data_IF_412987756492
#
_entry.id   IF_412987756492
#
_cell.length_a   1.000
_cell.length_b   1.000
_cell.length_c   1.000
_cell.angle_alpha   90.00
_cell.angle_beta   90.00
_cell.angle_gamma   90.00
#
_symmetry.space_group_name_H-M   'P 1'
#
loop_
_entity.id
_entity.type
_entity.pdbx_description
1 polymer ?
#
# COMPACT_ATOMS: atom_id res chain seq x y z
N UNK A 1 -30.44 29.92 15.75
CA UNK A 1 -29.37 29.90 15.62
C UNK A 1 -29.01 28.68 15.77
N UNK A 2 -28.12 28.29 14.71
CA UNK A 2 -27.47 26.85 14.20
C UNK A 2 -26.84 26.21 15.83
N UNK A 3 -27.09 25.08 16.10
CA UNK A 3 -27.31 24.51 17.34
C UNK A 3 -25.40 23.93 16.71
N UNK A 4 -25.34 23.74 15.49
CA UNK A 4 -24.13 23.06 14.68
C UNK A 4 -23.18 24.08 14.39
N UNK A 5 -22.56 23.93 15.70
CA UNK A 5 -20.74 24.59 16.02
C UNK A 5 -19.72 24.18 15.19
N UNK A 6 -18.80 25.13 15.00
CA UNK A 6 -17.96 24.50 13.97
C UNK A 6 -16.78 23.56 14.72
N UNK A 7 -15.99 23.15 15.76
CA UNK A 7 -15.98 22.03 16.27
C UNK A 7 -16.93 20.75 16.14
N UNK A 8 -18.29 20.78 16.28
CA UNK A 8 -18.99 19.29 15.99
C UNK A 8 -19.20 19.08 14.89
N UNK A 9 -19.23 20.01 13.96
CA UNK A 9 -18.88 19.56 12.60
C UNK A 9 -17.49 19.18 12.24
N UNK A 10 -16.19 19.93 12.30
CA UNK A 10 -14.81 19.45 12.56
C UNK A 10 -14.70 17.77 12.88
N UNK A 11 -15.74 17.44 14.07
CA UNK A 11 -15.62 16.32 14.62
C UNK A 11 -16.43 15.47 13.86
N UNK A 12 -18.03 15.73 13.53
CA UNK A 12 -18.65 14.74 13.22
C UNK A 12 -18.38 13.98 11.73
N UNK A 13 -17.50 14.93 10.80
CA UNK A 13 -17.29 14.95 9.14
C UNK A 13 -15.51 14.81 9.28
N UNK A 14 -15.05 14.03 10.47
CA UNK A 14 -13.74 13.46 10.77
C UNK A 14 -13.04 14.73 9.36
N UNK A 15 -12.72 16.05 10.35
CA UNK A 15 -11.70 17.22 9.73
C UNK A 15 -12.58 17.65 8.13
N UNK A 16 -13.75 17.51 7.94
CA UNK A 16 -13.87 18.00 6.58
C UNK A 16 -13.92 16.38 5.36
N UNK A 17 -13.54 15.52 5.65
CA UNK A 17 -12.36 14.38 4.70
C UNK A 17 -13.51 13.44 4.48
N UNK A 18 -14.81 13.11 5.15
CA UNK A 18 -15.85 12.12 5.02
C UNK A 18 -16.91 12.35 3.49
N UNK A 19 -16.95 11.43 2.86
CA UNK A 19 -17.37 11.80 1.27
C UNK A 19 -16.11 11.89 0.37
N UNK A 20 -15.12 12.43 0.83
CA UNK A 20 -13.94 11.92 -0.34
C UNK A 20 -13.21 10.19 -0.48
N UNK A 21 -13.23 10.41 -2.02
CA UNK A 21 -12.81 9.02 -2.67
C UNK A 21 -11.15 8.52 -2.10
N UNK A 22 -11.04 7.34 -1.48
CA UNK A 22 -9.95 7.12 -0.90
C UNK A 22 -9.31 5.63 -1.30
N UNK A 23 -7.82 5.17 -1.17
CA UNK A 23 -7.11 4.30 -2.04
C UNK A 23 -7.83 3.91 -2.89
N UNK A 24 -7.69 4.67 -4.01
CA UNK A 24 -8.04 4.58 -5.63
C UNK A 24 -7.56 3.99 -6.05
N UNK A 25 -7.76 2.54 -6.69
CA UNK A 25 -7.18 1.64 -7.66
C UNK A 25 -7.76 1.53 -9.04
N UNK A 26 -6.85 1.96 -10.27
CA UNK A 26 -7.42 1.98 -11.21
C UNK A 26 -7.00 0.94 -12.02
N UNK A 27 -8.11 0.36 -13.12
CA UNK A 27 -7.50 -1.35 -13.41
C UNK A 27 -6.78 -0.61 -14.79
N UNK A 28 -5.87 -1.68 -14.93
CA UNK A 28 -5.00 -1.75 -16.19
C UNK A 28 -5.26 -1.33 -17.76
N UNK A 29 -6.85 -1.99 -17.38
CA UNK A 29 -7.14 -1.60 -18.95
C UNK A 29 -7.89 -0.51 -18.89
N UNK A 30 -7.32 0.61 -18.44
CA UNK A 30 -8.21 1.67 -17.95
C UNK A 30 -9.89 1.87 -17.49
N UNK A 31 -10.36 0.66 -17.48
CA UNK A 31 -12.15 0.98 -17.21
C UNK A 31 -12.93 1.06 -15.99
N UNK A 32 -11.99 0.46 -15.22
CA UNK A 32 -12.75 0.45 -13.52
C UNK A 32 -11.65 1.08 -12.97
N UNK A 33 -12.38 2.05 -11.89
CA UNK A 33 -11.70 2.82 -10.67
C UNK A 33 -12.49 2.48 -9.53
N UNK A 34 -11.71 1.45 -8.57
CA UNK A 34 -11.86 1.07 -7.62
C UNK A 34 -11.41 2.16 -6.13
N UNK A 35 -12.97 2.65 -5.32
CA UNK A 35 -11.93 3.04 -3.90
C UNK A 35 -12.99 3.23 -3.04
N UNK A 36 -12.51 3.67 -1.94
CA UNK A 36 -13.44 3.99 -0.44
C UNK A 36 -14.12 4.96 -0.22
N UNK A 37 -15.17 4.95 -0.01
CA UNK A 37 -15.39 6.60 0.12
C UNK A 37 -17.12 6.02 1.13
N UNK A 38 -17.36 7.12 2.08
CA UNK A 38 -18.61 7.52 2.63
C UNK A 38 -19.60 7.89 2.21
N UNK A 39 -20.86 7.66 2.33
CA UNK A 39 -22.07 7.54 1.29
C UNK A 39 -22.33 9.56 1.52
N UNK A 40 -21.59 9.83 2.53
CA UNK A 40 -22.10 11.65 2.63
C UNK A 40 -21.09 12.20 3.93
N UNK A 41 -21.29 13.28 3.50
CA UNK A 41 -19.69 13.95 4.51
C UNK A 41 -19.94 13.73 5.97
N UNK A 42 -20.91 13.45 6.91
CA UNK A 42 -21.41 13.07 7.74
C UNK A 42 -21.49 11.78 8.35
N UNK A 43 -21.60 10.77 7.71
CA UNK A 43 -21.19 9.42 7.41
C UNK A 43 -19.70 8.74 7.80
N UNK A 44 -19.30 8.41 8.98
CA UNK A 44 -18.00 7.87 9.15
C UNK A 44 -17.89 6.75 8.63
N UNK A 45 -18.76 5.75 7.77
CA UNK A 45 -18.77 4.60 7.59
C UNK A 45 -18.35 4.52 5.51
N UNK A 46 -16.79 4.18 5.62
CA UNK A 46 -16.90 3.98 4.18
C UNK A 46 -17.08 2.91 3.66
N UNK A 47 -18.10 2.62 2.68
CA UNK A 47 -18.06 1.66 1.30
C UNK A 47 -17.03 1.51 0.47
N UNK A 48 -17.09 0.58 -0.17
CA UNK A 48 -16.37 0.34 -1.72
C UNK A 48 -17.33 0.43 -2.53
N UNK A 49 -16.83 1.47 -3.98
CA UNK A 49 -17.42 1.62 -5.00
C UNK A 49 -16.34 1.19 -5.85
N UNK A 50 -17.15 1.48 -7.48
CA UNK A 50 -16.26 0.68 -8.80
C UNK A 50 -17.09 2.22 -9.75
N UNK A 51 -16.29 3.20 -10.05
CA UNK A 51 -16.78 4.05 -11.54
C UNK A 51 -16.58 3.13 -12.79
N UNK A 52 -17.61 2.39 -13.36
CA UNK A 52 -17.81 1.93 -14.96
C UNK A 52 -16.93 3.03 -15.71
N UNK A 53 -16.04 2.73 -16.34
CA UNK A 53 -15.72 3.84 -18.03
C UNK A 53 -15.88 3.49 -19.41
N UNK A 54 -16.88 2.45 -19.49
CA UNK A 54 -17.47 1.54 -21.10
C UNK A 54 -17.40 2.73 -21.80
N UNK A 55 -16.49 2.78 -22.77
CA UNK A 55 -16.79 3.36 -24.13
C UNK A 55 -15.58 5.07 -24.33
N UNK A 56 -15.02 5.30 -22.92
CA UNK A 56 -14.76 6.45 -22.98
C UNK A 56 -15.26 7.74 -22.99
N UNK A 57 -16.68 7.41 -22.81
CA UNK A 57 -17.78 8.57 -22.37
C UNK A 57 -18.07 8.42 -20.92
N UNK A 58 -17.76 9.41 -19.94
CA UNK A 58 -18.69 9.43 -18.93
C UNK A 58 -20.07 9.91 -18.63
N UNK A 59 -21.34 9.03 -18.65
CA UNK A 59 -22.22 9.59 -18.76
C UNK A 59 -22.89 10.03 -17.08
N UNK A 60 -22.66 11.08 -17.46
CA UNK A 60 -23.71 12.03 -15.81
C UNK A 60 -24.70 11.63 -15.75
N UNK A 61 -24.68 11.04 -14.68
CA UNK A 61 -26.38 10.50 -13.93
C UNK A 61 -26.92 11.77 -13.24
N UNK A 62 -28.20 11.73 -13.45
CA UNK A 62 -29.15 12.87 -12.92
C UNK A 62 -28.38 13.65 -11.60
N UNK A 63 -28.06 12.36 -10.71
CA UNK A 63 -27.17 13.16 -9.44
C UNK A 63 -25.32 13.39 -9.57
N UNK A 64 -25.08 13.81 -10.69
CA UNK A 64 -23.84 13.81 -10.77
C UNK A 64 -22.78 12.66 -10.82
N UNK A 65 -22.97 11.87 -10.20
CA UNK A 65 -22.52 10.67 -10.02
C UNK A 65 -21.89 9.85 -10.46
N UNK A 66 -22.49 9.92 -11.86
CA UNK A 66 -21.82 8.72 -12.90
C UNK A 66 -22.13 7.23 -13.05
N UNK A 67 -21.94 6.22 -13.87
CA UNK A 67 -21.61 5.00 -13.60
C UNK A 67 -20.82 4.40 -12.11
N UNK A 68 -21.39 5.49 -11.27
CA UNK A 68 -20.86 4.66 -9.86
C UNK A 68 -22.07 3.61 -9.24
N UNK A 69 -21.01 2.85 -8.46
CA UNK A 69 -21.82 1.68 -8.50
C UNK A 69 -21.34 0.93 -6.73
N UNK A 70 -21.97 1.03 -5.95
CA UNK A 70 -21.60 0.32 -4.49
C UNK A 70 -21.24 -1.25 -4.67
N UNK A 71 -20.31 -2.12 -4.56
CA UNK A 71 -19.82 -3.30 -4.37
C UNK A 71 -20.01 -3.91 -2.98
N UNK A 72 -19.92 -3.20 -2.00
CA UNK A 72 -19.64 -3.52 -0.58
C UNK A 72 -19.69 -2.55 0.07
N UNK A 73 -21.27 -2.65 1.13
CA UNK A 73 -21.80 -1.98 2.58
C UNK A 73 -21.47 -2.83 3.75
N UNK A 74 -20.35 -2.13 4.55
CA UNK A 74 -20.04 -2.72 5.39
C UNK A 74 -21.11 -3.02 6.51
N UNK A 75 -22.59 -2.62 6.71
CA UNK A 75 -23.69 -2.70 7.08
C UNK A 75 -24.56 -3.66 6.89
N UNK A 76 -24.52 -3.81 5.56
CA UNK A 76 -25.27 -5.17 5.03
C UNK A 76 -23.95 -6.06 5.23
N UNK A 77 -22.92 -6.26 4.79
CA UNK A 77 -22.18 -7.46 5.11
C UNK A 77 -21.74 -7.50 6.84
N UNK A 78 -21.70 -6.95 8.00
CA UNK A 78 -21.42 -7.80 9.15
C UNK A 78 -22.53 -8.13 9.87
N UNK A 79 -23.85 -6.82 9.28
CA UNK A 79 -24.81 -6.70 10.08
C UNK A 79 -24.46 -5.26 11.24
N UNK A 80 -25.57 -4.88 11.31
CA UNK A 80 -25.38 -3.37 12.06
C UNK A 80 -24.64 -3.77 13.32
N UNK A 81 -23.85 -3.68 13.73
CA UNK A 81 -23.43 -4.45 15.05
C UNK A 81 -21.86 -5.26 15.07
N UNK A 82 -20.92 -4.22 15.06
CA UNK A 82 -19.50 -4.57 15.98
C UNK A 82 -18.54 -3.97 15.24
N UNK A 83 -18.77 -2.42 15.14
CA UNK A 83 -17.08 -1.69 15.30
C UNK A 83 -16.82 -1.11 16.66
N UNK A 84 -17.46 -1.95 17.41
CA UNK A 84 -17.14 -1.47 19.08
C UNK A 84 -16.05 -2.46 19.66
N UNK A 85 -15.79 -3.69 19.27
CA UNK A 85 -15.07 -4.48 19.63
C UNK A 85 -13.65 -5.41 17.96
N UNK A 86 -13.11 -4.37 18.00
CA UNK A 86 -11.75 -4.51 16.67
C UNK A 86 -11.01 -5.75 17.79
N UNK A 87 -10.59 -6.35 17.23
CA UNK A 87 -9.37 -7.37 17.57
C UNK A 87 -7.87 -6.26 17.93
N UNK A 88 -6.89 -6.41 18.80
CA UNK A 88 -6.19 -5.64 19.48
C UNK A 88 -5.12 -5.82 18.13
N UNK A 89 -4.77 -6.60 17.34
CA UNK A 89 -3.84 -6.45 16.27
C UNK A 89 -4.43 -5.50 14.87
N UNK A 90 -5.46 -5.40 15.04
CA UNK A 90 -6.30 -4.49 14.10
C UNK A 90 -6.51 -2.88 14.44
N UNK A 91 -6.51 -2.77 15.73
CA UNK A 91 -6.51 -1.36 16.13
C UNK A 91 -5.16 -1.12 16.34
N UNK A 92 -4.00 -1.97 16.76
CA UNK A 92 -2.37 -1.55 16.54
C UNK A 92 -2.41 -1.54 14.97
N UNK A 93 -2.82 -1.78 14.07
CA UNK A 93 -2.58 -1.37 12.61
C UNK A 93 -3.01 -0.01 12.48
N UNK A 94 -4.41 0.11 12.71
CA UNK A 94 -5.37 1.50 12.31
C UNK A 94 -4.84 2.60 13.00
N UNK A 95 -3.83 2.39 14.52
CA UNK A 95 -3.25 3.87 14.87
C UNK A 95 -1.74 3.93 14.17
N UNK A 96 -0.74 2.53 13.80
CA UNK A 96 0.14 2.91 12.71
C UNK A 96 -0.10 3.77 11.33
N UNK A 97 -1.07 3.08 10.48
CA UNK A 97 -1.98 3.51 9.64
C UNK A 97 -2.74 5.41 9.83
N UNK A 98 -2.95 5.75 10.67
CA UNK A 98 -3.22 7.06 11.25
C UNK A 98 -5.17 6.79 11.17
N UNK A 99 -5.65 6.00 10.36
CA UNK A 99 -6.85 5.41 10.09
C UNK A 99 -7.88 5.54 11.28
N UNK A 100 -8.71 6.33 11.15
CA UNK A 100 -9.49 6.57 11.80
C UNK A 100 -10.89 6.76 11.21
N UNK A 101 -11.38 6.42 10.03
CA UNK A 101 -12.98 5.90 9.46
C UNK A 101 -13.36 4.81 10.01
N UNK A 102 -14.53 4.51 10.27
CA UNK A 102 -15.13 3.02 10.10
C UNK A 102 -15.44 2.42 8.68
N UNK A 103 -15.86 1.16 8.94
CA UNK A 103 -16.00 0.52 7.71
C UNK A 103 -15.08 -0.14 7.07
N UNK A 104 -14.90 -0.02 5.58
CA UNK A 104 -14.14 -0.60 5.10
C UNK A 104 -12.79 0.81 4.98
N UNK A 105 -11.52 0.02 5.29
CA UNK A 105 -10.46 1.38 5.49
C UNK A 105 -9.25 0.80 4.27
N UNK A 106 -9.43 -0.79 4.08
CA UNK A 106 -8.17 -0.76 3.04
C UNK A 106 -9.05 -2.02 2.47
N UNK A 107 -8.79 -2.69 1.00
CA UNK A 107 -9.06 -3.51 0.20
C UNK A 107 -7.89 -4.08 -0.76
N UNK A 108 -7.69 -5.11 -1.25
CA UNK A 108 -6.82 -5.63 -2.39
C UNK A 108 -7.57 -6.23 -3.54
N UNK A 109 -7.02 -5.95 -5.04
CA UNK A 109 -7.54 -6.86 -6.04
C UNK A 109 -6.45 -7.67 -6.63
N UNK A 110 -7.10 -7.92 -7.73
CA UNK A 110 -6.02 -9.25 -8.30
C UNK A 110 -5.35 -8.31 -9.76
N UNK A 111 -4.70 -8.51 -10.27
CA UNK A 111 -3.88 -8.35 -11.22
C UNK A 111 -5.01 -6.76 -11.90
N UNK A 112 -5.72 -7.82 -12.39
CA UNK A 112 -7.02 -6.61 -13.31
C UNK A 112 -7.87 -6.38 -12.73
N UNK A 113 -7.98 -6.30 -11.72
CA UNK A 113 -8.97 -5.43 -10.83
C UNK A 113 -10.58 -5.93 -10.88
N UNK A 114 -10.20 -7.40 -11.31
CA UNK A 114 -12.11 -8.31 -11.56
C UNK A 114 -12.78 -8.42 -10.13
N UNK A 115 -11.84 -8.51 -9.30
CA UNK A 115 -11.75 -9.13 -7.56
C UNK A 115 -11.35 -8.76 -6.50
N UNK A 116 -12.24 -8.30 -5.92
CA UNK A 116 -11.42 -7.83 -4.40
C UNK A 116 -11.23 -8.48 -3.26
N UNK A 117 -10.63 -8.32 -2.29
CA UNK A 117 -10.60 -8.81 -0.81
C UNK A 117 -10.69 -7.48 0.21
N UNK A 118 -10.96 -8.01 0.55
CA UNK A 118 -10.92 -7.35 2.04
C UNK A 118 -11.29 -7.67 3.68
N UNK A 119 -10.78 -7.38 4.38
CA UNK A 119 -11.15 -7.26 6.04
C UNK A 119 -12.19 -6.64 6.57
N UNK A 120 -12.79 -7.21 7.03
CA UNK A 120 -13.97 -6.62 8.32
C UNK A 120 -14.66 -7.05 9.40
N UNK A 121 -14.19 -6.09 10.42
CA UNK A 121 -14.36 -6.96 11.90
C UNK A 121 -13.55 -8.11 12.02
N UNK A 122 -12.80 -8.75 11.46
CA UNK A 122 -11.65 -9.50 11.65
C UNK A 122 -12.36 -11.08 10.70
N UNK A 123 -13.22 -10.84 10.27
CA UNK A 123 -13.51 -11.44 8.64
C UNK A 123 -12.78 -11.43 7.68
N UNK A 124 -12.79 -12.60 6.46
CA UNK A 124 -12.61 -12.35 4.96
C UNK A 124 -13.69 -12.05 4.05
N UNK A 125 -13.63 -10.90 3.26
CA UNK A 125 -14.88 -10.64 2.29
C UNK A 125 -14.22 -10.64 1.44
N UNK A 126 -14.90 -11.01 -0.43
CA UNK A 126 -14.38 -11.62 -1.29
C UNK A 126 -15.30 -10.92 -2.20
N UNK A 127 -15.21 -10.30 -3.41
CA UNK A 127 -16.41 -9.97 -4.42
C UNK A 127 -16.12 -9.46 -6.23
N UNK A 128 -16.93 -9.71 -7.10
CA UNK A 128 -16.57 -9.50 -7.95
C UNK A 128 -17.12 -7.78 -8.12
N UNK A 129 -15.96 -7.03 -8.87
CA UNK A 129 -16.04 -5.55 -9.14
C UNK A 129 -16.81 -5.41 -10.44
N UNK A 130 -17.07 -6.79 -11.13
CA UNK A 130 -17.46 -6.50 -12.66
C UNK A 130 -18.98 -6.70 -11.92
N UNK A 131 -19.13 -8.15 -11.12
CA UNK A 131 -20.69 -8.32 -11.11
C UNK A 131 -21.39 -7.16 -9.84
N UNK A 132 -20.60 -6.64 -8.81
CA UNK A 132 -21.07 -5.84 -7.89
C UNK A 132 -21.09 -6.55 -6.45
N UNK A 133 -21.07 -7.80 -6.55
CA UNK A 133 -21.42 -8.46 -5.65
C UNK A 133 -20.60 -9.31 -4.51
N UNK A 134 -19.95 -8.43 -3.35
CA UNK A 134 -19.59 -8.62 -1.96
C UNK A 134 -20.04 -10.24 -1.48
N UNK A 135 -19.51 -10.84 -0.75
CA UNK A 135 -19.66 -11.99 0.30
C UNK A 135 -18.65 -12.26 1.33
N UNK A 136 -18.95 -12.75 2.44
CA UNK A 136 -18.19 -13.48 3.38
C UNK A 136 -17.72 -14.68 2.75
N UNK A 137 -16.51 -14.88 3.23
CA UNK A 137 -15.76 -16.18 2.91
C UNK A 137 -14.72 -16.44 4.25
N UNK A 138 -15.74 -17.55 4.66
CA UNK A 138 -15.58 -18.39 5.96
C UNK A 138 -14.18 -18.91 5.89
N UNK A 139 -13.30 -18.27 6.54
CA UNK A 139 -11.88 -18.92 6.86
C UNK A 139 -11.44 -18.54 8.13
N UNK A 140 -10.27 -19.56 8.92
CA UNK A 140 -9.69 -19.35 10.24
C UNK A 140 -9.43 -17.46 10.12
N UNK A 141 -9.91 -17.20 11.23
CA UNK A 141 -9.43 -15.96 11.85
C UNK A 141 -9.03 -15.77 13.08
N UNK A 142 -8.89 -14.43 13.54
CA UNK A 142 -9.24 -12.79 12.87
C UNK A 142 -8.26 -12.91 11.62
N UNK A 143 -8.76 -12.08 10.25
CA UNK A 143 -7.81 -12.37 8.97
C UNK A 143 -7.62 -10.71 9.05
N UNK A 144 -6.41 -10.95 8.40
CA UNK A 144 -5.45 -9.87 8.50
C UNK A 144 -4.55 -9.64 7.04
N UNK A 145 -4.50 -8.12 6.15
CA UNK A 145 -4.06 -7.70 5.15
C UNK A 145 -4.53 -9.25 3.77
N UNK A 146 -5.90 -9.44 3.80
CA UNK A 146 -6.06 -10.06 2.43
C UNK A 146 -6.29 -9.87 1.32
N UNK A 147 -5.53 -10.70 0.08
CA UNK A 147 -4.91 -10.38 -0.96
C UNK A 147 -5.06 -11.52 -2.22
N UNK A 148 -6.08 -11.04 -3.54
CA UNK A 148 -6.17 -12.46 -4.11
C UNK A 148 -5.07 -12.63 -4.89
N UNK A 149 -4.49 -13.84 -5.78
CA UNK A 149 -3.50 -13.75 -6.52
C UNK A 149 -3.66 -12.99 -7.41
N UNK A 150 -3.08 -13.05 -8.02
CA UNK A 150 -3.02 -12.13 -10.14
C UNK A 150 -4.12 -13.22 -10.76
N UNK A 151 -4.57 -14.08 -10.71
CA UNK A 151 -5.72 -14.28 -11.19
C UNK A 151 -6.92 -14.89 -10.66
N UNK A 152 -6.84 -14.41 -9.66
CA UNK A 152 -8.63 -14.36 -8.66
C UNK A 152 -8.81 -15.72 -8.40
N UNK A 153 -7.74 -16.64 -8.24
CA UNK A 153 -8.46 -18.30 -7.92
C UNK A 153 -8.10 -18.29 -6.04
N UNK A 154 -7.30 -17.64 -5.77
CA UNK A 154 -7.31 -17.79 -4.44
C UNK A 154 -6.78 -16.20 -3.47
N UNK A 155 -6.81 -16.25 -2.20
CA UNK A 155 -6.66 -15.14 -0.97
C UNK A 155 -5.24 -15.64 -0.42
N UNK A 156 -4.13 -14.91 -0.37
CA UNK A 156 -3.76 -14.82 1.00
C UNK A 156 -3.83 -13.88 1.70
N UNK A 157 -3.76 -14.23 3.17
CA UNK A 157 -4.23 -13.46 3.91
C UNK A 157 -3.03 -13.85 5.37
N UNK A 158 -2.87 -13.12 6.23
CA UNK A 158 -2.58 -13.54 7.71
C UNK A 158 -3.25 -13.71 8.51
N UNK A 159 -3.46 -15.05 9.46
CA UNK A 159 -3.89 -15.04 10.91
C UNK A 159 -3.29 -15.30 12.18
N UNK A 160 -3.27 -14.86 13.14
CA UNK A 160 -2.14 -14.95 13.83
C UNK A 160 -0.47 -14.70 13.75
N UNK A 161 0.30 -15.91 14.13
CA UNK A 161 1.79 -15.46 13.38
C UNK A 161 1.63 -16.14 12.00
N UNK A 162 0.77 -16.82 11.54
CA UNK A 162 0.57 -17.35 9.89
C UNK A 162 0.58 -16.72 8.89
N UNK A 163 1.04 -16.73 7.85
CA UNK A 163 0.64 -16.84 6.79
C UNK A 163 -0.43 -17.99 5.74
N UNK A 164 -1.27 -17.58 5.25
CA UNK A 164 -2.43 -19.16 4.90
C UNK A 164 -2.76 -18.46 3.71
N UNK A 165 -3.53 -19.37 3.06
CA UNK A 165 -4.05 -19.33 1.81
C UNK A 165 -5.48 -20.09 1.98
N UNK A 166 -6.94 -19.61 1.55
CA UNK A 166 -8.38 -19.73 0.94
C UNK A 166 -8.40 -20.11 -0.43
N UNK A 167 -9.25 -20.45 -0.83
CA UNK A 167 -9.99 -21.08 -2.69
C UNK A 167 -10.81 -20.04 -2.37
N UNK A 168 -11.31 -20.20 -3.06
CA UNK A 168 -13.02 -18.72 -2.90
C UNK A 168 -13.85 -20.08 -2.75
N UNK A 169 -13.63 -21.44 -2.42
CA UNK A 169 -15.21 -22.19 -1.97
C UNK A 169 -14.86 -22.34 -0.01
N UNK A 170 -13.82 -21.59 0.52
CA UNK A 170 -13.86 -21.12 1.56
C UNK A 170 -13.04 -22.36 2.42
N UNK A 171 -12.57 -23.16 1.66
CA UNK A 171 -11.35 -24.32 2.29
C UNK A 171 -10.17 -23.04 2.48
N UNK A 172 -9.41 -23.29 3.31
CA UNK A 172 -8.14 -22.81 3.27
C UNK A 172 -6.95 -23.77 4.46
N UNK A 173 -5.76 -23.06 4.32
CA UNK A 173 -4.74 -23.68 4.78
C UNK A 173 -3.68 -22.79 5.23
N UNK A 174 -2.56 -23.48 6.12
CA UNK A 174 -1.20 -22.75 6.57
C UNK A 174 -0.33 -23.13 5.47
N UNK A 175 -0.04 -22.08 4.99
CA UNK A 175 1.11 -21.92 4.59
C UNK A 175 2.60 -21.63 4.81
N UNK A 176 2.78 -20.90 6.08
CA UNK A 176 3.61 -20.72 6.82
C UNK A 176 3.01 -20.19 7.98
N UNK A 177 3.95 -21.01 9.20
CA UNK A 177 3.72 -20.71 10.61
C UNK A 177 4.83 -21.79 11.27
N UNK A 178 5.02 -21.26 13.12
CA UNK A 178 5.77 -21.81 13.66
C UNK A 178 5.75 -21.48 15.01
N UNK A 179 5.43 -22.54 15.68
CA UNK A 179 5.03 -22.60 16.84
C UNK A 179 5.71 -21.67 18.17
N UNK A 180 6.47 -20.83 18.09
CA UNK A 180 7.67 -19.97 18.77
C UNK A 180 6.64 -18.61 18.68
N UNK A 181 5.99 -18.51 19.74
CA UNK A 181 5.01 -17.20 19.33
C UNK A 181 5.64 -15.80 18.95
N UNK A 182 6.95 -15.68 19.45
CA UNK A 182 7.47 -14.65 19.14
C UNK A 182 8.47 -14.47 17.37
N UNK A 183 7.92 -15.64 16.37
CA UNK A 183 7.74 -15.65 15.23
C UNK A 183 6.45 -15.72 14.16
N UNK A 184 6.81 -14.35 13.26
CA UNK A 184 4.98 -14.14 12.79
C UNK A 184 6.15 -14.27 11.35
N UNK A 185 5.20 -15.02 10.18
CA UNK A 185 5.04 -15.02 8.62
C UNK A 185 4.50 -13.66 8.70
N UNK A 186 4.46 -13.74 6.93
CA UNK A 186 3.71 -12.36 6.13
C UNK A 186 3.60 -11.21 7.15
N UNK A 187 4.16 -10.51 7.89
CA UNK A 187 3.41 -9.79 8.80
C UNK A 187 4.97 -8.73 8.65
N UNK A 188 4.66 -7.02 8.18
CA UNK A 188 5.92 -6.49 8.55
C UNK A 188 6.09 -6.27 9.96
N UNK A 189 7.58 -5.99 10.72
CA UNK A 189 8.40 -6.10 11.45
C UNK A 189 7.71 -4.41 11.79
N UNK A 190 7.85 -4.02 13.33
CA UNK A 190 7.43 -2.82 13.60
C UNK A 190 8.00 -1.45 13.06
N UNK A 191 9.59 -1.79 13.04
CA UNK A 191 10.50 -0.92 12.43
C UNK A 191 10.08 -0.52 11.17
N UNK A 192 9.85 -1.63 9.93
CA UNK A 192 9.26 -1.70 8.60
C UNK A 192 7.96 -0.69 8.41
N UNK A 193 7.18 -1.04 9.79
CA UNK A 193 5.51 -0.39 9.68
C UNK A 193 5.76 0.96 9.99
N UNK A 194 6.65 1.08 11.11
CA UNK A 194 6.33 2.59 11.81
C UNK A 194 7.04 3.81 10.89
N UNK A 195 8.35 3.23 10.97
CA UNK A 195 9.67 4.44 10.12
C UNK A 195 9.67 4.16 9.42
N UNK A 196 9.67 2.59 8.14
CA UNK A 196 9.50 2.72 6.90
C UNK A 196 8.75 2.53 6.15
N UNK A 197 7.66 3.17 6.27
CA UNK A 197 6.21 2.36 5.82
C UNK A 197 5.95 1.87 4.92
N UNK A 198 6.79 0.61 5.14
CA UNK A 198 6.27 -0.86 5.11
C UNK A 198 5.32 -1.54 5.62
N UNK A 199 4.04 -1.82 5.43
CA UNK A 199 3.15 -2.38 5.98
C UNK A 199 2.55 -3.62 5.69
N UNK A 200 3.58 -4.15 4.19
CA UNK A 200 3.13 -5.51 3.77
C UNK A 200 4.96 -6.46 4.32
N UNK A 201 3.89 -7.76 4.76
CA UNK A 201 5.14 -8.64 4.73
C UNK A 201 4.87 -9.88 3.68
N UNK A 202 3.90 -9.80 2.96
CA UNK A 202 4.08 -11.08 1.83
C UNK A 202 3.65 -10.30 0.22
N UNK A 203 3.85 -11.03 -0.50
CA UNK A 203 3.57 -10.75 -2.11
C UNK A 203 3.54 -11.68 -2.93
N UNK A 204 2.46 -11.75 -3.71
CA UNK A 204 2.81 -12.76 -4.81
C UNK A 204 3.09 -12.85 -5.94
N UNK A 205 3.95 -13.84 -6.36
CA UNK A 205 4.34 -13.93 -7.61
C UNK A 205 3.39 -13.92 -8.80
N UNK A 206 4.12 -12.70 -9.73
CA UNK A 206 3.19 -12.56 -11.39
C UNK A 206 2.18 -13.47 -11.72
N UNK A 207 2.89 -15.02 -11.35
CA UNK A 207 1.45 -15.97 -11.94
C UNK A 207 0.88 -16.60 -10.90
N UNK A 208 0.79 -16.16 -9.61
CA UNK A 208 0.07 -16.71 -8.65
C UNK A 208 0.61 -17.96 -7.90
N UNK A 209 1.67 -18.66 -8.26
CA UNK A 209 2.22 -20.17 -7.82
C UNK A 209 3.53 -19.85 -6.87
N UNK A 210 3.83 -19.03 -6.31
CA UNK A 210 4.82 -18.52 -5.28
C UNK A 210 4.45 -17.37 -4.12
N UNK A 211 4.46 -17.31 -2.94
CA UNK A 211 4.35 -15.77 -2.31
C UNK A 211 6.16 -15.51 -1.80
N UNK A 212 6.66 -14.34 -2.04
CA UNK A 212 7.50 -14.17 -1.05
C UNK A 212 7.08 -13.30 0.40
N UNK A 213 7.56 -13.74 1.12
CA UNK A 213 6.65 -13.87 2.42
C UNK A 213 8.45 -13.35 3.57
N UNK A 214 7.89 -12.33 4.15
CA UNK A 214 8.90 -12.43 5.55
C UNK A 214 8.83 -13.38 6.52
N UNK A 215 9.65 -13.76 7.22
CA UNK A 215 9.76 -14.47 8.62
C UNK A 215 10.50 -13.42 9.65
N UNK A 216 9.64 -13.01 10.45
CA UNK A 216 10.04 -11.97 11.44
C UNK A 216 9.83 -12.69 12.48
N UNK A 217 11.77 -12.87 13.70
CA UNK A 217 11.81 -13.38 14.36
C UNK A 217 11.87 -11.91 15.55
N UNK A 218 10.99 -12.14 16.73
CA UNK A 218 10.71 -10.33 17.49
C UNK A 218 11.98 -11.04 18.87
N UNK A 219 12.16 -12.28 19.13
CA UNK A 219 12.65 -12.92 20.15
C UNK A 219 13.77 -11.99 20.60
N UNK A 220 14.44 -11.54 19.77
CA UNK A 220 16.29 -10.94 20.39
C UNK A 220 15.37 -9.34 21.09
N UNK A 221 13.81 -9.28 20.22
CA UNK A 221 13.60 -7.52 20.89
C UNK A 221 13.10 -6.96 22.56
N UNK A 222 13.63 -6.25 22.92
CA UNK A 222 13.18 -6.40 24.56
C UNK A 222 11.61 -6.08 24.40
N UNK A 223 11.32 -6.91 25.81
CA UNK A 223 10.17 -6.08 26.29
C UNK A 223 9.23 -5.35 27.20
N UNK A 224 8.64 -4.30 26.63
CA UNK A 224 8.54 -3.42 27.59
C UNK A 224 6.87 -3.30 28.14
N UNK A 225 6.77 -2.78 28.89
CA UNK A 225 4.81 -2.93 29.63
C UNK A 225 4.81 -1.89 29.82
N UNK A 226 3.56 -1.81 29.09
CA UNK A 226 2.58 -0.31 28.96
C UNK A 226 1.64 -0.40 29.77
N UNK A 227 1.51 0.12 30.64
CA UNK A 227 0.10 -0.04 31.87
C UNK A 227 -0.94 0.99 31.08
N UNK A 228 -1.84 0.82 31.55
CA UNK A 228 -3.68 1.88 31.44
C UNK A 228 -3.72 2.62 32.71
N UNK A 229 -3.10 4.20 33.01
CA UNK A 229 -3.31 4.65 34.04
C UNK A 229 -4.78 4.96 34.21
N UNK A 230 -5.85 4.87 33.30
CA UNK A 230 -7.04 4.92 33.71
C UNK A 230 -7.65 3.50 34.34
N UNK A 231 -7.33 2.73 33.82
CA UNK A 231 -7.45 1.05 35.02
C UNK A 231 -6.27 0.55 35.30
N UNK A 232 -6.08 1.11 36.56
CA UNK A 232 -4.25 0.86 36.85
C UNK A 232 -4.75 -0.96 38.02
N UNK A 233 -5.79 -1.45 38.37
CA UNK A 233 -5.78 -2.51 38.66
C UNK A 233 -5.80 -3.90 37.21
N UNK A 234 -5.56 -3.36 35.94
CA UNK A 234 -5.43 -4.00 34.59
C UNK A 234 -3.60 -4.59 35.05
N UNK A 235 -3.72 -5.72 34.25
CA UNK A 235 -2.57 -6.07 34.21
C UNK A 235 -1.57 -5.16 33.10
N UNK A 236 -0.53 -4.24 32.79
CA UNK A 236 0.26 -3.81 31.94
C UNK A 236 0.87 -4.69 30.32
N UNK A 237 0.69 -4.18 29.65
CA UNK A 237 0.43 -5.07 28.25
C UNK A 237 1.51 -5.31 27.62
N UNK A 238 2.14 -6.18 28.05
CA UNK A 238 3.62 -6.71 27.27
C UNK A 238 3.79 -6.16 25.54
N UNK A 239 4.57 -5.70 25.56
CA UNK A 239 5.36 -4.98 23.93
C UNK A 239 6.51 -5.60 23.81
N UNK A 240 6.85 -5.94 22.56
CA UNK A 240 8.46 -5.81 21.79
C UNK A 240 8.56 -4.38 21.55
N UNK A 241 9.30 -4.04 21.76
CA UNK A 241 9.96 -2.35 21.42
C UNK A 241 11.33 -2.66 21.06
N UNK A 242 11.81 -2.35 19.85
CA UNK A 242 13.05 -1.82 19.66
C UNK A 242 13.67 -0.82 19.94
N UNK A 243 13.77 -0.51 20.96
CA UNK A 243 14.71 1.03 21.56
C UNK A 243 15.37 0.79 20.79
N UNK A 244 16.16 2.47 20.24
CA UNK A 244 17.58 3.38 19.82
C UNK A 244 18.83 2.85 20.48
N UNK A 245 19.20 1.54 20.07
CA UNK A 245 20.61 1.25 20.29
C UNK A 245 20.54 -0.35 20.64
N UNK A 246 19.46 -0.81 20.76
CA UNK A 246 19.28 -2.18 21.11
C UNK A 246 18.65 -2.94 19.90
N UNK A 247 18.57 -4.42 20.36
CA UNK A 247 18.67 -5.39 18.84
C UNK A 247 16.94 -5.22 18.56
N UNK A 248 17.41 -5.33 17.15
CA UNK A 248 16.28 -5.30 16.15
C UNK A 248 15.42 -6.54 16.17
N UNK A 249 14.47 -7.05 15.19
CA UNK A 249 14.17 -8.13 15.05
C UNK A 249 14.61 -8.66 13.90
N UNK A 250 14.93 -10.28 13.94
CA UNK A 250 15.43 -10.74 13.04
C UNK A 250 14.83 -11.13 11.85
N UNK A 251 14.74 -9.97 10.69
CA UNK A 251 13.61 -10.46 9.53
C UNK A 251 14.48 -11.03 8.36
N UNK A 252 13.60 -12.22 7.88
CA UNK A 252 14.37 -13.40 6.98
C UNK A 252 13.31 -12.68 6.05
N UNK A 253 13.83 -13.15 4.46
CA UNK A 253 12.38 -13.02 3.60
C UNK A 253 12.44 -14.47 2.19
N UNK A 254 11.60 -15.07 2.31
CA UNK A 254 11.49 -16.46 1.96
C UNK A 254 10.76 -16.45 0.71
N UNK A 255 11.12 -17.08 -0.66
CA UNK A 255 9.61 -17.46 -1.75
C UNK A 255 9.51 -18.83 -1.49
N UNK A 256 8.06 -18.70 -0.93
CA UNK A 256 7.34 -20.07 -0.98
C UNK A 256 6.53 -20.03 -2.20
N UNK A 257 6.79 -21.71 -2.72
CA UNK A 257 5.91 -22.24 -3.39
C UNK A 257 4.61 -23.01 -2.83
N UNK A 258 3.43 -22.84 -3.75
CA UNK A 258 2.15 -23.65 -3.04
C UNK A 258 2.39 -24.82 -3.24
N UNK A 259 3.29 -25.53 -4.13
CA UNK A 259 3.27 -27.08 -3.72
C UNK A 259 4.76 -27.67 -3.08
N UNK A 260 5.11 -27.15 -2.18
CA UNK A 260 5.39 -27.32 -0.55
C UNK A 260 7.46 -26.32 -0.63
N UNK A 261 7.75 -26.09 -2.04
CA UNK A 261 9.12 -25.32 -2.03
C UNK A 261 8.98 -24.20 -1.22
N UNK A 262 10.42 -23.99 -0.80
CA UNK A 262 10.78 -22.57 0.20
C UNK A 262 12.27 -22.71 -0.21
N UNK A 263 12.41 -21.15 -0.23
CA UNK A 263 13.67 -20.33 -0.69
C UNK A 263 13.44 -19.33 0.09
N UNK A 264 15.00 -19.68 1.42
CA UNK A 264 15.31 -18.00 1.53
C UNK A 264 16.03 -17.08 0.64
N UNK A 265 15.88 -15.82 0.58
CA UNK A 265 16.54 -15.17 0.18
C UNK A 265 17.71 -14.47 0.84
N UNK A 266 18.61 -14.44 0.49
CA UNK A 266 19.94 -14.44 1.04
C UNK A 266 20.90 -13.08 0.87
N UNK A 267 20.82 -12.17 1.74
CA UNK A 267 22.04 -10.69 1.22
C UNK A 267 22.80 -10.46 3.05
N UNK A 268 23.35 -9.84 2.41
CA UNK A 268 24.11 -9.61 4.35
C UNK A 268 23.51 -8.68 5.09
N UNK A 269 22.26 -9.32 5.99
CA UNK A 269 21.76 -9.07 6.82
C UNK A 269 22.96 -8.20 7.97
N UNK A 270 24.02 -8.29 8.08
CA UNK A 270 24.62 -7.89 9.34
C UNK A 270 24.79 -6.01 8.96
N UNK A 271 25.30 -6.04 7.57
CA UNK A 271 25.71 -4.60 7.03
C UNK A 271 24.03 -3.85 6.74
N UNK A 272 23.07 -4.48 6.27
CA UNK A 272 21.91 -4.50 6.00
C UNK A 272 20.82 -5.21 6.77
N UNK A 273 20.26 -5.11 8.42
CA UNK A 273 19.66 -5.12 8.81
C UNK A 273 18.03 -4.96 8.71
N UNK A 274 17.73 -4.17 7.83
CA UNK A 274 16.52 -3.71 7.65
C UNK A 274 16.09 -3.83 6.08
N UNK A 275 15.01 -4.62 6.14
CA UNK A 275 13.95 -4.73 4.59
C UNK A 275 13.51 -3.71 4.27
N UNK A 276 13.39 -2.58 3.97
CA UNK A 276 12.77 -1.78 3.26
C UNK A 276 11.42 -2.01 2.68
N UNK A 277 11.71 -2.28 1.07
CA UNK A 277 11.01 -2.50 0.61
C UNK A 277 11.07 -4.56 -0.43
N UNK A 278 9.84 -4.75 -0.97
CA UNK A 278 9.86 -6.06 -1.57
C UNK A 278 8.66 -5.54 -2.79
N UNK A 279 9.28 -6.26 -4.12
CA UNK A 279 8.41 -6.45 -4.73
C UNK A 279 8.97 -7.21 -5.71
N UNK A 280 7.69 -7.85 -6.95
CA UNK A 280 7.82 -8.80 -7.99
C UNK A 280 8.42 -7.96 -8.79
N UNK A 281 9.28 -8.58 -10.22
CA UNK A 281 9.12 -7.88 -11.14
C UNK A 281 9.31 -9.22 -12.01
N UNK A 282 9.74 -8.73 -13.79
CA UNK A 282 10.30 -10.02 -15.04
C UNK A 282 10.77 -9.29 -15.19
N UNK A 283 12.45 -9.38 -15.58
CA UNK A 283 13.28 -9.68 -16.34
C UNK A 283 13.05 -9.53 -17.80
N UNK A 284 13.93 -8.68 -18.86
CA UNK A 284 13.94 -8.39 -20.22
C UNK A 284 13.47 -9.55 -21.18
N UNK A 285 14.14 -10.95 -19.98
CA UNK A 285 14.25 -12.35 -20.39
C UNK A 285 12.85 -12.84 -20.09
N UNK A 286 12.02 -12.61 -19.41
CA UNK A 286 10.80 -13.49 -19.08
C UNK A 286 11.03 -13.65 -17.56
N UNK A 287 12.24 -13.93 -17.34
CA UNK A 287 12.27 -14.36 -15.57
C UNK A 287 11.77 -13.84 -14.63
N UNK A 288 10.98 -14.17 -13.49
CA UNK A 288 11.01 -13.55 -12.39
C UNK A 288 11.92 -13.49 -11.13
N UNK A 289 12.07 -12.33 -10.70
CA UNK A 289 12.86 -12.06 -9.50
C UNK A 289 11.65 -11.21 -8.50
N UNK A 290 12.70 -10.97 -7.55
CA UNK A 290 12.33 -10.73 -6.09
C UNK A 290 13.12 -9.05 -6.26
N UNK A 291 12.74 -8.29 -5.99
CA UNK A 291 13.10 -6.64 -5.85
C UNK A 291 13.12 -6.69 -4.18
N UNK A 292 14.21 -6.41 -3.45
CA UNK A 292 14.42 -5.96 -2.37
C UNK A 292 15.38 -4.79 -2.23
N UNK A 293 14.49 -3.78 -1.38
CA UNK A 293 15.16 -2.46 -0.95
C UNK A 293 15.95 -3.08 0.35
N UNK A 294 17.38 -2.50 0.42
CA UNK A 294 17.87 -3.62 2.17
C UNK A 294 19.13 -1.66 2.67
N UNK A 295 18.35 -2.05 3.75
CA UNK A 295 19.27 -0.18 4.55
C UNK A 295 20.13 -0.72 5.67
N UNK A 296 21.16 -0.05 5.72
CA UNK A 296 21.89 -0.02 6.64
C UNK A 296 21.38 0.81 8.44
N UNK A 297 22.09 -0.38 9.47
CA UNK A 297 21.55 0.28 10.40
C UNK A 297 21.80 1.60 11.00
N UNK A 298 22.98 2.54 10.72
CA UNK A 298 22.77 3.70 10.49
C UNK A 298 21.53 4.91 9.68
N UNK A 299 21.43 3.53 8.67
CA UNK A 299 20.21 4.59 7.41
C UNK A 299 20.96 5.23 6.80
N UNK A 300 22.76 5.31 6.24
CA UNK A 300 23.53 6.21 5.55
C UNK A 300 23.94 5.53 4.18
N UNK A 301 23.55 4.16 3.98
CA UNK A 301 23.56 3.16 2.85
C UNK A 301 22.38 2.07 2.80
N UNK A 302 22.01 2.33 1.32
CA UNK A 302 20.71 1.67 0.93
C UNK A 302 21.26 1.06 -0.54
N UNK A 303 20.73 -0.52 -0.34
CA UNK A 303 21.04 -1.20 -1.82
C UNK A 303 19.44 -1.82 -2.37
N UNK A 304 19.03 -1.90 -3.33
CA UNK A 304 18.07 -2.49 -4.16
C UNK A 304 18.97 -3.44 -5.09
N UNK A 305 18.46 -4.84 -4.54
CA UNK A 305 18.84 -6.13 -4.98
C UNK A 305 18.02 -6.74 -5.73
N UNK A 306 18.10 -7.94 -6.96
CA UNK A 306 17.49 -8.89 -7.52
C UNK A 306 17.38 -10.20 -6.66
N UNK A 307 17.19 -10.79 -6.52
CA UNK A 307 16.91 -12.12 -6.07
C UNK A 307 16.34 -13.49 -7.06
N UNK A 308 17.19 -14.55 -7.53
CA UNK A 308 16.30 -15.20 -8.01
C UNK A 308 15.65 -16.44 -7.00
N UNK A 309 14.50 -16.65 -7.64
CA UNK A 309 12.93 -16.76 -6.35
C UNK A 309 13.52 -18.43 -6.34
N UNK A 310 14.59 -19.20 -7.22
CA UNK A 310 14.94 -20.62 -7.13
C UNK A 310 16.23 -20.78 -6.41
N UNK A 311 16.34 -19.88 -6.57
CA UNK A 311 17.89 -20.16 -5.46
C UNK A 311 18.35 -19.02 -3.96
N UNK A 312 17.76 -18.50 -4.23
CA UNK A 312 17.83 -17.38 -3.51
C UNK A 312 19.25 -16.38 -3.72
N UNK A 313 19.95 -16.30 -3.88
CA UNK A 313 20.99 -15.96 -4.70
C UNK A 313 20.33 -14.36 -5.20
N UNK A 314 21.36 -13.09 -4.30
CA UNK A 314 21.32 -11.72 -4.71
C UNK A 314 21.81 -11.17 -5.60
N UNK A 315 21.43 -10.19 -6.70
CA UNK A 315 22.60 -9.49 -7.43
C UNK A 315 22.23 -7.74 -6.88
N UNK A 316 23.70 -7.11 -6.77
CA UNK A 316 22.69 -5.55 -6.58
C UNK A 316 22.33 -4.70 -8.24
N UNK A 317 20.98 -3.98 -7.96
CA UNK A 317 21.01 -3.43 -9.04
C UNK A 317 20.86 -1.83 -8.60
N UNK A 318 21.47 -1.62 -7.87
CA UNK A 318 21.03 0.03 -7.65
C UNK A 318 22.18 -0.22 -5.68
N UNK A 319 22.76 0.59 -5.69
CA UNK A 319 22.97 1.31 -4.20
C UNK A 319 23.63 2.99 -4.44
N UNK A 320 23.12 3.04 -2.93
CA UNK A 320 23.29 4.75 -2.61
C UNK A 320 23.77 5.46 -1.30
N UNK A 321 24.30 5.92 -0.92
CA UNK A 321 24.78 6.34 0.17
C UNK A 321 24.82 7.97 0.73
N UNK A 322 24.72 8.36 1.58
CA UNK A 322 25.06 9.81 2.18
C UNK A 322 25.72 9.69 3.04
N UNK A 323 26.47 10.93 3.73
CA UNK A 323 27.12 11.18 5.15
C UNK A 323 26.15 11.73 5.70
N UNK A 324 25.08 12.19 5.96
CA UNK A 324 23.78 12.30 6.47
C UNK A 324 23.12 10.94 6.73
N UNK A 325 22.02 10.87 6.06
CA UNK A 325 21.26 9.79 6.17
C UNK A 325 20.61 9.52 4.63
N UNK A 326 20.49 8.26 4.18
CA UNK A 326 19.61 7.76 3.13
C UNK A 326 17.55 7.74 2.98
N UNK A 327 17.36 8.49 2.10
CA UNK A 327 16.04 8.82 2.48
C UNK A 327 15.46 7.66 1.75
N UNK A 328 14.31 6.80 2.15
CA UNK A 328 13.69 5.91 1.49
C UNK A 328 12.16 6.63 0.74
N UNK A 329 12.84 6.75 -0.73
CA UNK A 329 11.48 7.70 -1.31
C UNK A 329 10.29 7.12 -1.61
N UNK A 330 8.84 6.97 -1.08
CA UNK A 330 7.79 6.60 -1.52
C UNK A 330 7.12 5.98 -3.28
N UNK A 331 6.68 4.59 -3.36
CA UNK A 331 7.16 4.78 -4.42
C UNK A 331 8.41 3.95 -5.19
N UNK A 332 9.20 4.02 -4.86
CA UNK A 332 10.43 3.79 -5.09
C UNK A 332 11.30 2.31 -4.29
N UNK A 333 11.98 0.90 -4.36
CA UNK A 333 11.96 1.26 -5.93
C UNK A 333 10.67 0.93 -7.09
N UNK A 334 10.87 0.91 -8.36
CA UNK A 334 9.70 0.84 -9.59
C UNK A 334 10.13 0.08 -10.37
N UNK A 335 9.47 -0.41 -11.28
CA UNK A 335 10.18 -1.02 -12.34
C UNK A 335 9.11 -0.52 -13.71
N UNK A 336 9.78 -0.16 -14.99
CA UNK A 336 9.38 0.04 -16.05
C UNK A 336 8.49 -0.80 -17.07
N UNK A 337 8.02 -1.09 -17.85
CA UNK A 337 7.49 -1.93 -18.91
C UNK A 337 8.76 -2.69 -19.66
N UNK A 338 9.70 -2.22 -19.61
CA UNK A 338 10.74 -2.66 -20.63
C UNK A 338 11.65 -2.96 -19.43
N UNK A 339 11.41 -3.01 -17.88
CA UNK A 339 12.32 -3.42 -16.97
C UNK A 339 13.50 -3.02 -16.74
N UNK A 340 13.23 -1.68 -16.88
CA UNK A 340 14.42 -0.38 -16.31
C UNK A 340 13.90 0.07 -14.92
N UNK A 341 15.29 -0.12 -13.83
CA UNK A 341 15.05 -0.02 -12.66
C UNK A 341 15.02 1.82 -12.20
N UNK A 342 13.53 1.93 -11.98
CA UNK A 342 13.14 3.34 -11.54
C UNK A 342 13.26 3.46 -9.54
N UNK A 343 14.26 4.70 -9.60
CA UNK A 343 14.33 5.07 -8.16
C UNK A 343 14.66 6.12 -8.27
N UNK A 344 14.49 6.78 -6.77
CA UNK A 344 15.44 8.43 -6.12
C UNK A 344 16.01 8.75 -5.69
N UNK A 345 17.01 9.59 -5.80
CA UNK A 345 17.98 9.57 -5.07
C UNK A 345 18.28 11.39 -5.02
N UNK A 346 19.02 12.01 -3.76
CA UNK A 346 19.73 13.39 -3.74
C UNK A 346 20.52 13.58 -4.36
N UNK A 347 20.77 14.06 -5.70
CA UNK A 347 21.80 14.86 -6.86
C UNK A 347 21.95 15.76 -7.15
N UNK A 348 23.02 16.75 -7.40
CA UNK A 348 22.85 17.77 -7.69
C UNK A 348 22.13 18.95 -6.78
N UNK A 349 21.92 18.11 -5.28
CA UNK A 349 21.29 19.62 -4.42
C UNK A 349 19.72 18.70 -4.04
N UNK A 350 19.79 18.79 -4.93
CA UNK A 350 17.87 18.69 -4.88
C UNK A 350 17.27 16.93 -5.11
N UNK A 351 16.67 16.50 -4.87
CA UNK A 351 16.05 14.97 -5.11
C UNK A 351 15.60 14.77 -6.40
N UNK A 352 16.08 13.76 -6.78
CA UNK A 352 16.04 13.27 -8.72
C UNK A 352 15.49 12.14 -8.72
N UNK A 353 14.54 11.95 -9.89
CA UNK A 353 14.14 10.82 -10.52
C UNK A 353 15.20 9.87 -11.18
N UNK A 354 15.31 8.57 -10.98
CA UNK A 354 16.61 8.08 -11.76
C UNK A 354 16.12 7.03 -12.19
N UNK A 355 16.14 6.88 -13.14
CA UNK A 355 15.84 5.16 -14.25
C UNK A 355 17.44 5.09 -14.93
N UNK A 356 17.44 3.50 -14.56
CA UNK A 356 18.83 2.54 -14.26
C UNK A 356 19.90 3.58 -13.84
N UNK A 357 19.64 4.40 -12.81
CA UNK A 357 20.77 4.77 -12.21
C UNK A 357 21.15 6.55 -12.50
N UNK A 358 20.28 7.00 -13.61
CA UNK A 358 20.81 8.58 -14.44
C UNK A 358 19.65 8.95 -14.13
N UNK A 359 19.93 10.61 -14.02
CA UNK A 359 18.98 11.45 -13.24
C UNK A 359 18.40 11.51 -14.49
N UNK A 360 16.94 11.50 -14.84
CA UNK A 360 16.25 12.23 -15.40
C UNK A 360 15.24 13.20 -15.23
N UNK A 361 15.27 13.99 -13.82
CA UNK A 361 14.96 14.98 -13.34
C UNK A 361 15.38 16.73 -14.36
N UNK A 362 15.05 17.74 -14.43
CA UNK A 362 15.64 18.84 -14.01
C UNK A 362 16.51 18.98 -12.24
N UNK A 363 17.13 20.12 -12.52
CA UNK A 363 17.57 20.51 -10.75
C UNK A 363 16.80 21.70 -10.13
N UNK A 364 15.94 21.84 -11.27
CA UNK A 364 14.81 22.86 -10.10
C UNK A 364 13.70 22.39 -10.02
N UNK A 365 13.88 20.97 -9.78
CA UNK A 365 12.79 20.13 -9.51
C UNK A 365 13.15 18.98 -8.60
N UNK A 366 12.00 19.24 -7.64
CA UNK A 366 12.48 18.05 -6.48
C UNK A 366 11.17 17.07 -6.45
N UNK A 367 11.83 15.98 -6.34
CA UNK A 367 11.13 15.08 -6.34
C UNK A 367 10.80 14.35 -5.04
N UNK A 368 9.13 13.63 -4.80
CA UNK A 368 8.50 13.36 -3.82
C UNK A 368 8.15 12.56 -3.66
N UNK A 369 7.76 11.74 -4.48
CA UNK A 369 7.57 10.24 -4.57
C UNK A 369 7.35 9.62 -5.93
N UNK A 370 7.03 8.57 -5.95
CA UNK A 370 6.72 7.91 -7.93
C UNK A 370 5.74 7.39 -7.62
N UNK A 371 4.55 7.83 -8.00
CA UNK A 371 2.78 7.07 -7.98
C UNK A 371 2.63 5.82 -9.09
N UNK A 372 3.53 5.80 -9.80
CA UNK A 372 3.35 4.63 -10.65
C UNK A 372 4.84 4.44 -12.11
N UNK A 373 5.14 3.20 -12.12
CA UNK A 373 6.21 3.23 -13.46
C UNK A 373 5.51 2.32 -14.60
N UNK A 374 5.58 2.44 -15.32
CA UNK A 374 4.84 1.15 -16.34
C UNK A 374 4.15 1.70 -17.91
N UNK A 375 4.27 0.49 -18.67
CA UNK A 375 4.76 0.87 -20.21
C UNK A 375 6.40 1.59 -20.38
N UNK A 376 6.22 2.55 -20.92
CA UNK A 376 7.09 3.36 -21.42
C UNK A 376 6.96 4.76 -20.58
N UNK A 377 6.32 4.67 -19.43
CA UNK A 377 6.78 6.32 -18.56
C UNK A 377 6.87 6.03 -17.26
N UNK A 378 7.00 6.81 -16.49
CA UNK A 378 6.88 6.98 -15.17
C UNK A 378 6.15 8.58 -14.71
N UNK A 379 5.00 8.19 -13.69
CA UNK A 379 4.47 9.18 -13.33
C UNK A 379 4.83 9.14 -11.82
N UNK A 380 4.92 10.84 -11.18
CA UNK A 380 5.29 11.00 -9.67
C UNK A 380 4.93 12.56 -9.50
N UNK A 381 5.38 12.50 -8.50
CA UNK A 381 4.99 13.76 -7.87
C UNK A 381 6.02 14.86 -7.54
N UNK A 382 6.42 15.81 -7.50
CA UNK A 382 7.15 17.04 -7.45
C UNK A 382 6.81 18.35 -7.23
N UNK A 383 7.66 19.39 -6.92
CA UNK A 383 7.31 20.75 -6.92
C UNK A 383 8.85 21.13 -7.45
N UNK A 384 8.33 22.52 -7.72
CA UNK A 384 9.88 23.58 -8.07
C UNK A 384 10.30 23.45 -6.69
N UNK A 385 11.66 24.11 -7.11
CA UNK A 385 12.86 23.98 -6.01
C UNK A 385 12.38 25.05 -4.69
N UNK A 386 12.26 26.06 -5.84
CA UNK A 386 12.23 27.38 -5.27
C UNK A 386 10.99 27.65 -4.64
N UNK A 387 9.43 26.76 -4.60
CA UNK A 387 8.06 26.34 -4.02
C UNK A 387 7.81 25.56 -3.42
N UNK A 388 7.67 25.21 -2.21
CA UNK A 388 7.97 23.81 -1.37
C UNK A 388 6.11 24.07 -1.66
N UNK A 389 5.17 25.24 -1.19
CA UNK A 389 3.68 25.17 -1.29
C UNK A 389 3.19 24.46 -1.71
N UNK A 390 3.44 24.21 -3.27
CA UNK A 390 2.88 23.11 -4.16
C UNK A 390 3.59 21.98 -4.25
N UNK A 391 2.67 20.82 -5.04
CA UNK A 391 3.15 19.82 -5.38
C UNK A 391 2.29 19.22 -6.27
N UNK A 392 3.08 18.83 -7.91
CA UNK A 392 2.11 18.45 -8.97
C UNK A 392 1.94 17.35 -9.34
N UNK A 393 1.80 16.94 -10.20
CA UNK A 393 1.43 15.29 -10.76
C UNK A 393 2.31 15.45 -12.03
N UNK A 394 3.53 14.72 -11.98
CA UNK A 394 4.55 14.72 -13.15
C UNK A 394 4.84 13.17 -13.88
N UNK A 395 4.92 13.94 -15.48
CA UNK A 395 5.14 12.26 -16.16
C UNK A 395 6.58 12.59 -16.84
N UNK A 396 7.14 11.64 -16.87
CA UNK A 396 8.15 11.20 -17.75
C UNK A 396 8.20 9.89 -18.47
N UNK A 397 8.44 10.13 -19.90
CA UNK A 397 8.70 9.23 -21.09
C UNK A 397 10.14 9.04 -21.81
N UNK A 398 10.26 7.58 -22.17
CA UNK A 398 11.22 7.20 -21.95
C UNK A 398 12.43 7.35 -23.26
N UNK A 399 11.74 8.10 -24.07
CA UNK A 399 11.90 9.41 -25.06
C UNK A 399 12.82 10.84 -24.64
N UNK A 400 12.55 10.92 -23.18
CA UNK A 400 13.19 11.67 -22.20
C UNK A 400 11.94 13.07 -22.21
N UNK A 401 10.72 13.06 -22.63
CA UNK A 401 9.70 13.77 -22.51
C UNK A 401 9.37 14.16 -20.90
N UNK A 402 9.30 15.64 -20.62
CA UNK A 402 8.91 15.51 -19.25
C UNK A 402 7.81 16.79 -19.15
N UNK A 403 7.04 16.17 -18.76
CA UNK A 403 5.38 17.62 -19.05
C UNK A 403 4.84 17.25 -17.45
N UNK A 404 4.60 18.45 -17.20
CA UNK A 404 3.45 18.32 -15.79
C UNK A 404 1.87 18.51 -16.17
N UNK A 405 1.36 17.19 -15.16
CA UNK A 405 -0.49 17.15 -15.90
C UNK A 405 -1.15 17.51 -14.73
N UNK A 406 -0.58 18.55 -14.14
CA UNK A 406 -1.51 19.95 -12.56
C UNK A 406 -0.79 20.95 -13.28
N UNK A 407 -1.27 22.32 -13.66
CA UNK A 407 -0.43 23.67 -13.74
C UNK A 407 -0.90 24.33 -12.37
N UNK A 408 -2.81 24.19 -11.71
CA UNK A 408 -2.65 24.77 -10.28
C UNK A 408 -2.29 25.15 -9.37
N UNK A 409 -1.90 26.04 -8.82
CA UNK A 409 -0.86 25.90 -7.66
C UNK A 409 -1.77 24.86 -6.24
N UNK A 410 -1.40 24.21 -6.06
CA UNK A 410 -1.74 23.26 -4.77
C UNK A 410 -1.43 22.09 -4.40
N UNK A 411 -1.85 20.97 -4.10
CA UNK A 411 -0.99 19.61 -3.69
C UNK A 411 -2.18 18.69 -4.26
N UNK A 412 -1.25 17.80 -5.21
CA UNK A 412 -1.99 17.24 -5.83
C UNK A 412 -1.39 15.76 -5.53
N UNK A 413 -2.02 15.04 -5.80
CA UNK A 413 -1.72 13.64 -5.99
C UNK A 413 -2.38 12.76 -6.76
N UNK A 414 -1.79 11.58 -7.17
CA UNK A 414 -2.78 10.69 -8.27
C UNK A 414 -2.82 8.88 -8.24
N UNK A 415 -3.65 8.30 -8.28
CA UNK A 415 -3.54 6.99 -8.92
C UNK A 415 -3.46 6.64 -10.42
N UNK A 416 -2.85 5.99 -10.88
CA UNK A 416 -2.20 5.46 -12.34
C UNK A 416 -2.77 3.76 -12.58
N UNK A 417 -3.61 3.78 -13.83
CA UNK A 417 -3.63 2.19 -14.32
C UNK A 417 -3.84 2.50 -15.87
N UNK A 418 -3.21 1.69 -16.53
CA UNK A 418 -3.39 1.65 -18.22
C UNK A 418 -3.14 3.00 -18.45
N UNK A 419 -3.34 3.44 -19.29
CA UNK A 419 -3.30 5.54 -19.70
C UNK A 419 -4.32 6.10 -18.61
N UNK A 420 -4.54 5.59 -17.78
CA UNK A 420 -5.51 6.78 -17.04
C UNK A 420 -5.22 7.06 -15.58
N UNK A 421 -5.29 8.26 -15.17
CA UNK A 421 -4.75 9.05 -14.09
C UNK A 421 -5.94 9.58 -13.16
N UNK A 422 -5.79 9.08 -12.01
CA UNK A 422 -7.19 9.57 -11.34
C UNK A 422 -5.86 10.84 -10.24
N UNK A 423 -6.58 12.10 -10.30
CA UNK A 423 -5.54 13.19 -9.86
C UNK A 423 -6.38 13.94 -8.46
N UNK A 424 -6.60 13.61 -7.26
CA UNK A 424 -7.01 14.30 -5.99
C UNK A 424 -5.91 15.86 -6.26
N UNK A 425 -6.87 16.67 -5.81
CA UNK A 425 -6.15 18.45 -5.72
C UNK A 425 -7.08 19.08 -4.83
N UNK A 426 -6.21 19.83 -3.73
CA UNK A 426 -6.50 20.75 -2.81
C UNK A 426 -5.73 22.09 -3.00
N UNK A 427 -6.57 22.71 -3.98
CA UNK A 427 -6.27 24.14 -3.92
C UNK A 427 -6.62 25.35 -3.11
N UNK A 428 -5.77 26.56 -2.53
CA UNK A 428 -6.34 28.04 -1.66
C UNK A 428 -7.71 28.28 -2.08
N UNK A 429 -8.12 28.16 -3.52
CA UNK A 429 -9.21 29.46 -4.09
C UNK A 429 -10.14 28.63 -3.94
N UNK A 430 -10.71 27.22 -3.49
CA UNK A 430 -11.56 26.56 -3.10
C UNK A 430 -11.70 25.60 -2.03
N UNK A 431 -13.11 25.40 -1.03
CA UNK A 431 -12.45 24.25 -0.11
C UNK A 431 -12.65 23.20 -0.50
N UNK A 432 -12.05 22.14 0.64
CA UNK A 432 -12.07 20.65 0.31
C UNK A 432 -11.12 20.30 -0.83
N UNK A 433 -11.20 19.14 -0.96
CA UNK A 433 -10.55 18.47 -2.48
C UNK A 433 -11.31 18.14 -3.49
N UNK A 434 -10.74 18.29 -4.66
CA UNK A 434 -11.40 17.53 -5.99
C UNK A 434 -10.71 16.40 -6.51
N UNK A 435 -11.59 15.40 -6.91
CA UNK A 435 -11.03 13.98 -7.53
C UNK A 435 -11.05 13.75 -8.61
N UNK A 436 -10.45 13.95 -9.86
CA UNK A 436 -11.18 13.82 -10.98
C UNK A 436 -10.17 12.44 -11.80
N UNK A 437 -10.59 12.16 -12.91
CA UNK A 437 -9.73 11.71 -14.11
C UNK A 437 -9.39 12.27 -14.78
N UNK A 438 -7.93 12.09 -15.24
CA UNK A 438 -7.35 13.83 -16.03
C UNK A 438 -8.15 13.67 -17.60
N UNK A 439 -8.80 14.04 -17.83
CA UNK A 439 -9.64 14.34 -19.48
C UNK A 439 -11.26 13.46 -19.21
N UNK A 440 -11.26 13.70 -18.13
CA UNK A 440 -12.97 12.83 -17.55
C UNK A 440 -13.28 13.35 -16.44
N UNK A 441 -14.48 12.22 -15.93
CA UNK A 441 -15.20 12.73 -14.43
C UNK A 441 -14.31 13.51 -13.33
N UNK A 442 -15.32 14.19 -12.62
CA UNK A 442 -14.95 14.21 -11.29
C UNK A 442 -15.62 13.16 -10.23
N UNK A 443 -14.77 12.34 -8.89
CA UNK A 443 -15.35 11.40 -8.53
C UNK A 443 -15.67 11.86 -7.21
#
# INVERSE_FOLDING_TARGET
MSEDTFPRQYARTQRLTLGEPRNVVVSPDGRRVVFARSRAGDDPVNCLWVLDLTDGEYSTGEDGHGDERLVADPMVLIGAADDEHLPPEERARRERMREGAGGITSFATDRDVTVMALALAGRLFVGGLISGVARELAVDGPVFDPRPDPVATRIAYVSGSSLRIAELDGSSWELAGEDDPAVRWGSADFVAAEEMHRFRGYWWSPDGTAIAACRVDDSPVQRWWIADPANPDHEPTAVRYPAAGTDNPDVTLHVLALDGGATEVRWDRSAYPYLADVQWRVDGAGNQQVLLTVQSRDQRSLMVLAADPRTGDTDPLFADGDTAWVELVPGTPAVTGDGRLVTAADRDGCRRLLVDGVAVTPTDLQVRSVVAAGGDDVTFLANPLDDATVQHVWRWTSDGVLTALTDEPGIHSASVGGDRVVVRSAVLAEPGSTTRLLEGPTL
#
